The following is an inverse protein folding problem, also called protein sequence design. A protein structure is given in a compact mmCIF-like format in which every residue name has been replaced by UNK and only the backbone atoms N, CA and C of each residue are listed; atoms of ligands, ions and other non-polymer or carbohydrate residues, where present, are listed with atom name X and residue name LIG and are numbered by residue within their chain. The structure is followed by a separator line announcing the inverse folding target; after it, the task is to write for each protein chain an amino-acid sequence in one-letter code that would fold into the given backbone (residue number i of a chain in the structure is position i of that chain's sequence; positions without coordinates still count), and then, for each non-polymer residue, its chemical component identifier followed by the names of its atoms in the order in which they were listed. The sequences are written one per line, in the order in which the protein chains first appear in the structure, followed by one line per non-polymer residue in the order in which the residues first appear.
data_IF_921851627891
#
_entry.id   IF_921851627891
#
_cell.length_a   1.000
_cell.length_b   1.000
_cell.length_c   1.000
_cell.angle_alpha   90.00
_cell.angle_beta   90.00
_cell.angle_gamma   90.00
#
_symmetry.space_group_name_H-M   'P 1'
#
loop_
_entity.id
_entity.type
_entity.pdbx_description
1 polymer ?
#
# COMPACT_ATOMS: atom_id res chain seq x y z
N UNK A 1 -8.30 -11.25 -6.91
CA UNK A 1 -7.77 -10.87 -5.45
C UNK A 1 -7.90 -9.59 -5.38
N UNK A 2 -7.64 -8.63 -4.25
CA UNK A 2 -7.29 -7.26 -4.09
C UNK A 2 -5.74 -7.50 -3.39
N UNK A 3 -4.93 -6.13 -3.86
CA UNK A 3 -3.63 -6.15 -3.24
C UNK A 3 -3.50 -4.77 -3.20
N UNK A 4 -2.89 -4.60 -1.93
CA UNK A 4 -2.31 -3.36 -1.43
C UNK A 4 -0.94 -2.97 -0.91
N UNK A 5 -0.20 -2.30 -0.59
CA UNK A 5 1.13 -2.02 -0.35
C UNK A 5 1.17 -1.52 1.03
N UNK A 6 2.59 -2.18 1.43
CA UNK A 6 3.01 -2.64 2.99
C UNK A 6 4.42 -1.95 2.90
N UNK A 7 4.33 -1.14 3.97
CA UNK A 7 5.56 -0.34 4.08
C UNK A 7 5.97 -0.81 5.64
N UNK A 8 7.07 -0.47 5.78
CA UNK A 8 7.84 -0.05 7.71
C UNK A 8 8.12 0.99 7.38
N UNK A 9 7.31 1.59 8.43
CA UNK A 9 7.95 2.82 9.43
C UNK A 9 8.46 2.64 10.25
N UNK A 10 9.41 3.59 9.49
CA UNK A 10 10.74 3.21 11.16
C UNK A 10 11.07 4.47 12.20
N UNK A 11 9.90 5.18 11.84
CA UNK A 11 9.85 6.79 13.08
C UNK A 11 8.53 5.89 13.92
N UNK A 12 7.53 5.31 13.50
CA UNK A 12 6.82 4.52 14.70
C UNK A 12 7.13 2.99 14.82
N UNK A 13 8.11 2.45 13.94
CA UNK A 13 8.46 0.97 14.11
C UNK A 13 7.39 -0.03 13.92
N UNK A 14 6.75 0.25 13.42
CA UNK A 14 5.56 -0.38 12.86
C UNK A 14 5.56 -0.62 11.38
N UNK A 15 4.59 -1.85 10.87
CA UNK A 15 4.04 -1.80 9.65
C UNK A 15 2.70 -1.06 9.36
N UNK A 16 2.79 -0.47 8.31
CA UNK A 16 1.70 0.48 7.66
C UNK A 16 1.58 0.26 6.14
N UNK A 17 -0.01 0.39 5.92
CA UNK A 17 -0.37 0.01 4.26
C UNK A 17 -0.64 1.06 3.80
N UNK A 18 -0.61 1.30 2.36
CA UNK A 18 -1.29 2.27 1.63
C UNK A 18 -2.87 2.17 1.63
N UNK A 19 -2.87 3.59 2.24
CA UNK A 19 -4.23 4.24 3.15
C UNK A 19 -5.10 4.75 0.93
N UNK A 20 -4.26 5.85 0.66
CA UNK A 20 -4.76 7.01 -0.52
C UNK A 20 -3.57 6.91 -0.99
N UNK A 21 -3.79 6.80 -2.94
CA UNK A 21 -2.22 7.08 -3.57
C UNK A 21 -2.01 9.02 -3.77
N UNK A 22 -3.12 9.35 -3.73
CA UNK A 22 -2.92 10.76 -4.23
C UNK A 22 -3.86 11.73 -3.21
N UNK A 23 -3.45 12.22 -2.45
CA UNK A 23 -2.15 12.47 -1.88
C UNK A 23 -1.74 10.57 -1.24
N UNK A 24 -0.78 10.91 -1.57
CA UNK A 24 0.37 9.09 -0.68
C UNK A 24 0.00 9.17 0.58
N UNK A 25 -0.92 8.01 1.57
CA UNK A 25 -0.75 8.26 2.50
C UNK A 25 -1.02 6.97 2.82
N UNK A 26 -0.46 7.12 4.62
CA UNK A 26 -0.27 5.22 5.01
C UNK A 26 -1.41 5.12 6.11
N UNK A 27 -1.70 4.10 6.69
CA UNK A 27 -1.97 3.80 7.43
C UNK A 27 -1.67 2.31 8.68
N UNK A 28 -1.70 2.63 10.00
CA UNK A 28 -1.24 1.52 10.49
C UNK A 28 -2.23 -0.08 10.80
N UNK A 29 -3.45 0.40 10.02
CA UNK A 29 -4.90 -0.47 10.20
C UNK A 29 -5.03 -0.88 8.79
N UNK A 30 -4.80 -2.57 8.59
CA UNK A 30 -4.86 -3.19 7.47
C UNK A 30 -5.41 -3.27 7.06
N UNK A 31 -7.12 -3.48 7.82
CA UNK A 31 -8.57 -3.07 7.61
C UNK A 31 -9.24 -2.41 6.31
N UNK A 32 -8.28 -1.05 7.04
CA UNK A 32 -8.90 0.05 6.12
C UNK A 32 -7.52 0.65 4.88
N UNK A 33 -7.14 -0.45 4.31
CA UNK A 33 -6.04 -0.17 3.42
C UNK A 33 -6.68 -0.35 2.37
N UNK A 34 -6.25 0.60 1.17
CA UNK A 34 -6.34 0.95 -0.04
C UNK A 34 -6.35 -0.79 -1.21
N UNK A 35 -7.56 -1.22 -1.41
CA UNK A 35 -7.81 -2.57 -2.21
C UNK A 35 -7.34 -2.07 -3.62
N UNK A 36 -6.72 -2.90 -4.27
CA UNK A 36 -6.69 -2.38 -5.84
C UNK A 36 -6.44 -3.34 -6.40
N UNK A 37 -6.79 -3.85 -8.19
CA UNK A 37 -6.57 -4.60 -8.88
C UNK A 37 -4.93 -4.92 -9.12
N UNK A 38 -4.59 -5.88 -9.71
CA UNK A 38 -3.37 -5.77 -10.44
C UNK A 38 -2.48 -4.61 -11.38
N UNK A 39 -3.28 -3.98 -12.19
CA UNK A 39 -2.82 -3.21 -12.48
C UNK A 39 -2.77 -1.81 -11.79
N UNK A 40 -3.65 -1.59 -10.73
CA UNK A 40 -3.58 -0.62 -9.99
C UNK A 40 -2.60 -0.88 -8.90
N UNK A 41 -2.34 -1.82 -8.34
CA UNK A 41 -1.13 -2.27 -7.79
C UNK A 41 0.29 -2.09 -8.77
N UNK A 42 0.49 -2.40 -9.44
CA UNK A 42 1.56 -2.14 -10.39
C UNK A 42 1.82 -0.37 -10.61
N UNK A 43 0.85 0.30 -10.63
CA UNK A 43 1.00 2.03 -10.97
C UNK A 43 1.38 2.42 -9.68
N UNK A 44 0.81 1.75 -8.74
CA UNK A 44 0.93 2.38 -7.03
C UNK A 44 2.34 1.79 -6.64
N UNK A 45 3.18 0.73 -7.09
CA UNK A 45 4.19 0.21 -6.76
C UNK A 45 5.11 1.07 -7.35
N UNK A 46 5.16 1.32 -9.41
CA UNK A 46 5.70 2.19 -9.97
C UNK A 46 5.98 3.13 -9.12
N UNK A 47 4.91 4.40 -8.64
CA UNK A 47 5.01 5.60 -7.79
C UNK A 47 5.48 5.85 -6.91
N UNK A 48 5.70 4.35 -6.25
CA UNK A 48 6.10 4.62 -4.74
C UNK A 48 8.09 3.99 -5.25
N UNK A 49 8.16 3.98 -6.44
CA UNK A 49 9.75 3.28 -6.27
C UNK A 49 10.18 4.90 -7.09
N UNK A 50 9.32 5.89 -7.74
CA UNK A 50 9.85 6.65 -8.41
C UNK A 50 10.09 8.11 -7.25
N UNK A 51 9.68 7.72 -6.27
CA UNK A 51 9.38 8.92 -5.21
C UNK A 51 10.03 8.12 -3.64
N UNK A 52 10.80 7.37 -4.10
CA UNK A 52 11.53 6.04 -3.21
C UNK A 52 11.67 5.89 -2.13
N UNK A 53 10.07 5.15 -2.01
CA UNK A 53 9.72 4.97 -0.61
C UNK A 53 9.82 2.94 -1.13
N UNK A 54 10.64 2.62 -0.07
CA UNK A 54 10.65 1.22 0.12
C UNK A 54 9.40 0.20 0.36
N UNK A 55 8.90 -0.59 -0.66
CA UNK A 55 8.00 -0.95 -0.25
C UNK A 55 7.57 -2.49 -1.03
N UNK A 56 6.12 -3.42 -0.23
CA UNK A 56 6.03 -4.55 -0.99
C UNK A 56 4.55 -4.72 -1.42
N UNK A 57 4.14 -5.16 -2.73
CA UNK A 57 2.75 -5.20 -2.60
C UNK A 57 2.58 -6.79 -2.28
N UNK A 58 1.32 -6.87 -1.76
CA UNK A 58 0.93 -7.83 -1.04
C UNK A 58 -0.78 -8.26 -1.55
N UNK A 59 -0.89 -9.32 -0.94
CA UNK A 59 -2.33 -9.70 -1.25
C UNK A 59 -3.14 -9.54 -0.41
N UNK A 60 -4.67 -9.12 -0.51
CA UNK A 60 -5.49 -8.87 0.70
C UNK A 60 -7.16 -9.45 0.08
N UNK A 61 -7.59 -9.60 0.92
CA UNK A 61 -9.08 -10.21 1.13
C UNK A 61 -9.94 -9.04 0.04
N UNK A 62 -10.49 -9.43 -0.69
CA UNK A 62 -11.16 -8.48 -1.68
C UNK A 62 -12.64 -8.47 -0.85
N UNK A 63 -13.15 -7.49 -1.64
CA UNK A 63 -14.34 -6.86 -0.65
C UNK A 63 -15.67 -8.46 -1.23
N UNK A 64 -16.49 -8.61 -0.92
CA UNK A 64 -18.08 -9.38 -1.27
C UNK A 64 -18.89 -8.95 -1.72
#
# INVERSE_FOLDING_TARGET
MAKTIKIWNNQKNCTEYLYRLRPTRFIDDKALCLKMDDAEAKRASEWLTFIGIAHEVIEVEGNH
#
